data_IF_454526288424
#
_entry.id   IF_454526288424
#
_cell.length_a   1.000
_cell.length_b   1.000
_cell.length_c   1.000
_cell.angle_alpha   90.00
_cell.angle_beta   90.00
_cell.angle_gamma   90.00
#
_symmetry.space_group_name_H-M   'P 1'
#
loop_
_entity.id
_entity.type
_entity.pdbx_description
1 polymer ?
#
# COMPACT_ATOMS: atom_id res chain seq x y z
N UNK A 1 -26.47 -6.75 10.71
CA UNK A 1 -25.74 -5.83 11.49
C UNK A 1 -24.15 -6.10 11.27
N UNK A 2 -23.01 -5.33 10.73
CA UNK A 2 -22.08 -5.81 9.96
C UNK A 2 -20.87 -6.42 11.07
N UNK A 3 -20.18 -7.24 11.15
CA UNK A 3 -19.82 -7.96 12.38
C UNK A 3 -18.14 -7.74 11.79
N UNK A 4 -17.20 -7.08 12.80
CA UNK A 4 -15.40 -8.02 12.43
C UNK A 4 -15.15 -9.29 11.65
N UNK A 5 -14.97 -9.08 10.61
CA UNK A 5 -14.55 -10.95 10.17
C UNK A 5 -13.03 -11.17 10.31
N UNK A 6 -12.72 -11.94 11.32
CA UNK A 6 -11.47 -12.53 11.37
C UNK A 6 -10.64 -12.86 10.13
N UNK A 7 -11.28 -13.54 9.29
CA UNK A 7 -10.73 -14.53 8.46
C UNK A 7 -10.32 -13.26 7.17
N UNK A 8 -11.00 -12.11 7.55
CA UNK A 8 -10.43 -11.04 6.75
C UNK A 8 -9.21 -10.20 7.27
N UNK A 9 -8.85 -10.71 7.76
CA UNK A 9 -7.81 -9.95 9.01
C UNK A 9 -8.26 -8.57 9.62
N UNK A 10 -7.08 -7.85 10.84
CA UNK A 10 -7.29 -7.11 11.03
C UNK A 10 -5.28 -6.50 11.34
N UNK A 11 -5.14 -5.28 10.65
CA UNK A 11 -4.24 -4.82 10.43
C UNK A 11 -4.04 -3.59 11.12
N UNK A 12 -2.77 -2.98 11.43
CA UNK A 12 -2.56 -2.09 12.33
C UNK A 12 -1.53 -1.07 11.11
N UNK A 13 -2.03 0.39 10.76
CA UNK A 13 -0.88 1.21 10.03
C UNK A 13 -0.56 2.34 10.80
N UNK A 14 0.90 2.42 11.07
CA UNK A 14 0.70 4.13 11.44
C UNK A 14 1.89 4.61 10.60
N UNK A 15 1.20 5.42 10.22
CA UNK A 15 1.74 6.58 9.70
C UNK A 15 2.87 7.66 9.67
N UNK A 16 3.87 7.58 9.33
CA UNK A 16 5.69 8.59 10.01
C UNK A 16 5.67 9.72 8.72
N UNK A 17 4.87 10.71 9.31
CA UNK A 17 4.59 11.87 8.45
C UNK A 17 5.31 12.69 7.58
N UNK A 18 7.24 11.85 8.05
CA UNK A 18 8.47 12.83 7.85
C UNK A 18 9.30 12.24 6.92
N UNK A 19 9.46 12.98 5.89
CA UNK A 19 10.75 12.45 4.94
C UNK A 19 11.96 13.03 5.12
N UNK A 20 12.93 12.73 4.72
CA UNK A 20 14.39 13.58 4.62
C UNK A 20 14.35 14.20 3.08
N UNK A 21 13.49 13.81 2.33
CA UNK A 21 13.41 14.71 0.87
C UNK A 21 11.75 14.17 0.44
N UNK A 22 11.00 15.39 -0.20
CA UNK A 22 9.71 14.63 -0.90
C UNK A 22 9.99 14.66 -2.26
N UNK A 23 9.92 13.62 -2.43
CA UNK A 23 9.57 12.99 -3.91
C UNK A 23 8.73 14.35 -4.50
N UNK A 24 9.40 14.73 -6.03
CA UNK A 24 7.93 15.84 -6.46
C UNK A 24 6.97 15.07 -7.46
N UNK A 25 6.99 13.59 -7.45
CA UNK A 25 5.97 12.43 -7.55
C UNK A 25 4.38 12.29 -6.65
N UNK A 26 5.44 12.53 -5.26
CA UNK A 26 4.79 11.72 -4.03
C UNK A 26 3.75 12.45 -3.69
N UNK A 27 2.55 11.51 -3.48
CA UNK A 27 1.16 12.82 -2.98
C UNK A 27 0.29 11.81 -1.35
N UNK A 28 1.17 11.19 -0.82
CA UNK A 28 1.20 11.17 0.56
C UNK A 28 0.87 12.58 1.52
N UNK A 29 0.76 12.50 2.72
CA UNK A 29 0.59 13.31 3.52
C UNK A 29 1.70 13.43 4.45
N UNK A 30 2.97 13.99 3.60
CA UNK A 30 4.29 13.82 3.84
C UNK A 30 4.53 15.41 4.23
N UNK A 31 5.96 15.65 5.32
CA UNK A 31 6.38 17.01 5.57
C UNK A 31 7.98 16.38 5.89
N UNK A 32 8.83 17.78 5.45
CA UNK A 32 10.11 17.24 5.48
C UNK A 32 10.40 17.22 7.21
N UNK A 33 11.73 16.76 7.69
CA UNK A 33 11.68 16.25 8.82
C UNK A 33 12.04 17.48 9.60
N UNK A 34 13.21 18.09 8.88
CA UNK A 34 14.02 19.80 9.21
C UNK A 34 14.19 19.50 10.90
N UNK A 35 14.79 18.49 11.20
CA UNK A 35 15.70 18.16 12.87
C UNK A 35 14.74 18.48 13.85
N UNK A 36 13.40 17.96 13.97
CA UNK A 36 12.11 17.88 14.97
C UNK A 36 12.77 16.87 15.64
N UNK A 37 12.40 17.57 16.88
CA UNK A 37 11.37 16.47 17.89
C UNK A 37 10.42 15.58 17.59
N UNK A 38 10.92 14.63 17.39
CA UNK A 38 9.79 13.38 17.33
C UNK A 38 9.30 12.72 18.86
N UNK A 39 9.49 13.02 20.17
CA UNK A 39 9.09 12.62 20.88
C UNK A 39 7.18 12.89 20.84
N UNK A 40 7.14 14.56 20.72
CA UNK A 40 5.72 14.34 20.99
C UNK A 40 4.49 13.69 20.09
N UNK A 41 4.97 13.59 18.75
CA UNK A 41 4.23 12.92 18.02
C UNK A 41 4.39 11.22 18.50
N UNK A 42 5.57 10.75 18.20
CA UNK A 42 5.44 8.82 18.83
C UNK A 42 4.27 9.56 20.33
N UNK A 43 4.62 9.52 21.09
CA UNK A 43 3.39 9.86 22.70
C UNK A 43 2.12 9.89 21.90
N UNK A 44 2.26 10.79 20.87
CA UNK A 44 0.20 10.60 20.79
C UNK A 44 0.24 9.60 19.73
N UNK A 45 1.01 9.04 18.90
CA UNK A 45 0.54 7.48 17.88
C UNK A 45 0.78 6.72 19.32
N UNK A 46 1.02 6.38 20.32
CA UNK A 46 1.14 5.44 21.62
C UNK A 46 0.09 6.12 22.48
N UNK A 47 -0.66 7.32 22.55
CA UNK A 47 -1.94 7.19 22.89
C UNK A 47 -3.29 7.17 21.94
N UNK A 48 -2.80 7.65 20.97
CA UNK A 48 -4.22 6.80 20.13
C UNK A 48 -4.08 5.54 19.90
N UNK A 49 -2.97 4.80 19.82
CA UNK A 49 -3.47 3.11 19.58
C UNK A 49 -4.02 3.06 20.86
N UNK A 50 -3.49 3.32 22.48
CA UNK A 50 -4.49 3.06 23.43
C UNK A 50 -6.22 3.65 23.36
N UNK A 51 -6.50 4.49 22.46
CA UNK A 51 -7.51 4.63 22.69
C UNK A 51 -8.34 4.33 21.65
N UNK A 52 -7.76 3.63 20.61
CA UNK A 52 -8.66 2.63 19.97
C UNK A 52 -8.62 1.09 20.27
N UNK A 53 -7.61 1.10 21.27
CA UNK A 53 -8.05 -0.33 21.51
C UNK A 53 -9.49 -0.40 22.85
N UNK A 54 -9.49 0.56 23.43
CA UNK A 54 -10.86 1.14 24.01
C UNK A 54 -11.82 0.77 23.41
N UNK A 55 -11.87 1.66 22.06
CA UNK A 55 -13.25 1.09 21.38
C UNK A 55 -12.93 0.08 20.40
N UNK A 56 -12.14 -0.87 20.25
CA UNK A 56 -11.71 -1.76 19.24
C UNK A 56 -11.89 -3.70 20.19
N UNK A 57 -11.91 -3.12 21.22
CA UNK A 57 -11.86 -4.82 22.42
C UNK A 57 -10.85 -5.06 21.66
N UNK A 58 -10.54 -6.75 22.59
CA UNK A 58 -9.30 -7.44 21.92
C UNK A 58 -9.52 -8.19 20.36
N UNK A 59 -9.04 -8.10 20.11
CA UNK A 59 -8.74 -8.67 18.21
C UNK A 59 -7.01 -9.36 18.06
N UNK A 60 -7.26 -10.49 16.97
CA UNK A 60 -5.70 -11.11 16.93
C UNK A 60 -5.38 -9.81 16.03
N UNK A 61 -4.19 -9.33 15.89
CA UNK A 61 -3.48 -8.50 14.71
C UNK A 61 -2.31 -9.31 13.94
N UNK A 62 -3.09 -9.33 12.49
CA UNK A 62 -2.17 -10.23 11.64
C UNK A 62 -1.37 -9.71 10.69
N UNK A 63 -1.20 -8.09 10.79
CA UNK A 63 -0.37 -7.50 10.46
C UNK A 63 0.39 -5.95 11.16
N UNK A 64 1.15 -5.39 10.93
CA UNK A 64 1.59 -4.19 11.44
C UNK A 64 2.74 -3.56 10.30
N UNK A 65 2.07 -2.62 9.99
CA UNK A 65 2.60 -1.69 8.53
C UNK A 65 3.25 -0.09 9.28
N UNK A 66 4.54 0.13 9.04
CA UNK A 66 4.80 1.61 9.55
C UNK A 66 5.20 2.55 7.93
N UNK A 67 4.49 2.89 7.78
CA UNK A 67 4.91 3.81 6.54
C UNK A 67 4.52 5.47 6.08
N UNK A 68 4.04 5.56 4.85
CA UNK A 68 3.80 7.06 4.60
C UNK A 68 5.11 8.16 4.28
N UNK A 69 5.58 8.45 5.11
CA UNK A 69 6.95 9.34 4.92
C UNK A 69 8.17 8.33 4.81
N UNK A 70 8.99 8.35 5.89
CA UNK A 70 10.21 7.75 5.62
C UNK A 70 10.90 7.09 7.09
N UNK A 71 10.04 5.67 7.00
CA UNK A 71 9.61 5.59 9.09
C UNK A 71 11.03 4.56 9.49
N UNK A 72 11.66 4.33 8.49
CA UNK A 72 13.03 4.46 8.47
C UNK A 72 13.90 5.75 9.39
N UNK A 73 13.85 6.28 8.95
CA UNK A 73 14.14 7.50 10.27
C UNK A 73 14.08 7.77 11.20
N UNK A 74 13.17 7.08 11.93
CA UNK A 74 12.53 6.48 13.06
C UNK A 74 13.78 6.01 14.53
N UNK A 75 14.54 6.24 14.81
CA UNK A 75 15.37 5.22 15.87
C UNK A 75 15.14 3.98 15.84
N UNK A 76 15.89 2.86 16.09
CA UNK A 76 15.34 1.33 16.43
C UNK A 76 14.65 1.37 17.90
N UNK A 77 14.84 1.86 18.55
CA UNK A 77 14.01 1.77 20.03
C UNK A 77 12.78 2.41 19.94
N UNK A 78 12.73 3.52 19.21
CA UNK A 78 11.65 4.12 18.90
C UNK A 78 10.66 2.74 18.41
N UNK A 79 10.79 2.37 17.26
CA UNK A 79 10.03 1.56 16.55
C UNK A 79 10.21 0.13 17.54
N UNK A 80 10.74 -0.74 18.39
CA UNK A 80 10.92 -1.78 19.41
C UNK A 80 9.56 -1.39 20.54
N UNK A 81 9.48 0.16 20.83
CA UNK A 81 8.90 0.78 21.32
C UNK A 81 6.88 0.49 20.91
N UNK A 82 7.03 0.89 19.84
CA UNK A 82 5.86 1.18 19.33
C UNK A 82 5.42 -0.67 19.24
N UNK A 83 5.99 -1.16 18.66
CA UNK A 83 5.63 -2.69 18.62
C UNK A 83 5.60 -3.52 19.65
N UNK A 84 6.13 -2.86 20.93
CA UNK A 84 5.54 -3.65 22.40
C UNK A 84 4.39 -2.73 22.95
N UNK A 85 3.95 -1.83 22.39
CA UNK A 85 2.92 -0.89 22.73
C UNK A 85 1.59 -1.99 22.37
N UNK A 86 1.56 -2.46 21.08
CA UNK A 86 1.00 -2.79 19.76
C UNK A 86 0.39 -4.18 20.66
N UNK A 87 1.76 -5.24 21.15
CA UNK A 87 1.29 -6.42 21.50
C UNK A 87 1.22 -6.13 22.68
N UNK A 88 1.11 -5.75 23.47
CA UNK A 88 0.70 -5.20 24.99
C UNK A 88 -1.12 -5.06 25.06
N UNK A 89 -1.31 -4.32 24.09
CA UNK A 89 -2.87 -3.67 23.56
C UNK A 89 -3.26 -4.72 22.88
N UNK A 90 -3.19 -5.82 21.81
CA UNK A 90 -3.59 -6.66 21.55
C UNK A 90 -2.48 -7.84 20.62
N UNK A 91 -3.03 -8.90 20.73
CA UNK A 91 -2.14 -10.33 20.77
C UNK A 91 -2.05 -10.19 18.98
N UNK A 92 -0.57 -10.20 19.22
CA UNK A 92 -0.42 -10.47 17.44
C UNK A 92 -0.39 -11.96 17.09
N UNK A 93 -0.40 -12.50 16.20
CA UNK A 93 -0.34 -13.66 15.22
C UNK A 93 1.00 -14.24 15.79
N UNK A 94 1.55 -15.47 15.74
CA UNK A 94 2.47 -15.90 15.78
C UNK A 94 3.58 -16.16 13.83
N UNK A 95 2.51 -15.41 13.83
CA UNK A 95 3.04 -15.37 11.56
C UNK A 95 2.69 -13.62 11.33
N UNK A 96 2.59 -12.89 12.53
CA UNK A 96 1.97 -11.39 11.87
C UNK A 96 3.45 -11.27 10.94
N UNK A 97 2.58 -10.65 10.23
CA UNK A 97 3.74 -9.18 9.12
C UNK A 97 3.94 -7.94 9.59
N UNK A 98 5.10 -7.85 9.69
CA UNK A 98 5.51 -6.34 10.54
C UNK A 98 6.63 -5.66 9.23
N UNK A 99 5.89 -4.61 8.80
CA UNK A 99 6.77 -4.35 7.37
C UNK A 99 7.13 -2.87 7.91
N UNK A 100 8.02 -2.52 7.47
CA UNK A 100 8.38 -0.79 7.24
C UNK A 100 8.95 -0.88 5.88
N UNK A 101 8.73 0.71 5.58
CA UNK A 101 9.12 1.20 4.30
C UNK A 101 10.77 1.80 4.82
N UNK A 102 11.27 2.07 3.56
CA UNK A 102 12.71 2.27 3.92
C UNK A 102 13.22 3.15 2.38
N UNK A 103 14.25 3.94 2.83
CA UNK A 103 15.09 4.56 1.24
C UNK A 103 16.33 4.00 1.41
N UNK A 104 16.66 3.53 0.40
CA UNK A 104 18.29 3.03 0.18
C UNK A 104 19.31 3.85 0.67
N UNK A 105 18.98 4.89 1.02
CA UNK A 105 20.66 5.75 2.24
C UNK A 105 20.18 5.32 3.42
N UNK A 106 19.34 4.89 3.88
CA UNK A 106 18.87 4.82 5.22
C UNK A 106 19.75 3.59 5.93
N UNK A 107 20.15 2.68 4.99
CA UNK A 107 20.53 1.05 5.22
C UNK A 107 21.72 0.70 6.29
N UNK A 108 22.19 1.93 6.75
CA UNK A 108 23.03 1.86 7.76
C UNK A 108 22.13 1.28 9.06
N UNK A 109 20.44 1.71 9.48
CA UNK A 109 19.69 1.58 10.41
C UNK A 109 19.51 0.01 10.05
N UNK A 110 18.98 -0.60 8.83
CA UNK A 110 18.54 -2.00 9.07
C UNK A 110 19.16 -3.20 9.69
N UNK A 111 19.87 -3.78 10.39
CA UNK A 111 20.49 -3.71 11.45
C UNK A 111 19.32 -3.97 12.83
N UNK A 112 19.48 -2.82 12.89
CA UNK A 112 18.77 -2.21 14.50
C UNK A 112 16.85 -2.18 14.43
N UNK A 113 16.35 -1.93 12.78
CA UNK A 113 15.25 -1.56 12.75
C UNK A 113 14.56 -4.09 12.67
N UNK A 114 15.60 -4.50 11.87
CA UNK A 114 14.97 -6.02 12.28
C UNK A 114 15.06 -6.58 13.57
N UNK A 115 16.01 -5.84 14.29
CA UNK A 115 16.19 -6.28 15.53
C UNK A 115 15.01 -5.72 16.80
N UNK A 116 14.48 -4.45 15.77
CA UNK A 116 13.43 -4.53 16.92
C UNK A 116 11.91 -4.89 16.47
N UNK A 117 12.41 -5.99 16.09
CA UNK A 117 11.13 -6.82 15.38
C UNK A 117 10.79 -6.85 13.70
N UNK A 118 10.61 -5.59 13.15
CA UNK A 118 10.54 -5.90 11.73
C UNK A 118 11.15 -6.93 10.81
N UNK A 119 10.15 -8.10 10.53
CA UNK A 119 10.25 -9.22 9.75
C UNK A 119 9.88 -9.00 8.28
N UNK A 120 9.51 -7.38 7.79
CA UNK A 120 9.42 -7.52 6.14
C UNK A 120 10.24 -5.58 5.90
N UNK A 121 10.98 -6.26 4.64
CA UNK A 121 11.41 -4.17 4.66
C UNK A 121 11.08 -4.34 2.95
N UNK A 122 9.96 -3.13 3.00
CA UNK A 122 9.73 -2.17 2.05
C UNK A 122 10.72 -1.42 1.19
N UNK A 123 11.55 -1.79 0.78
CA UNK A 123 12.99 -0.33 -0.10
C UNK A 123 12.39 0.63 -1.46
N UNK A 124 11.82 1.53 -1.26
CA UNK A 124 11.62 2.26 -2.15
C UNK A 124 13.04 2.78 -3.08
N UNK A 125 13.69 1.38 -3.93
CA UNK A 125 14.33 1.26 -5.00
C UNK A 125 14.30 2.88 -6.29
N UNK A 126 12.71 2.45 -6.85
CA UNK A 126 12.26 3.32 -7.81
C UNK A 126 12.53 3.01 -9.42
N UNK A 127 13.81 2.75 -9.20
CA UNK A 127 14.81 3.03 -10.29
C UNK A 127 16.05 1.75 -10.30
N UNK A 128 16.83 1.65 -11.47
CA UNK A 128 18.65 0.95 -11.37
C UNK A 128 19.01 2.21 -12.46
N UNK A 129 18.28 3.24 -13.03
CA UNK A 129 19.18 4.51 -13.94
C UNK A 129 19.35 5.56 -13.20
N UNK A 130 20.52 6.07 -12.91
CA UNK A 130 20.42 7.24 -12.32
C UNK A 130 20.07 8.53 -12.58
N UNK A 131 19.74 8.71 -13.72
CA UNK A 131 19.29 9.49 -14.37
C UNK A 131 17.34 9.60 -14.20
N UNK A 132 16.76 8.39 -14.27
CA UNK A 132 15.26 8.52 -13.65
C UNK A 132 15.11 8.74 -12.21
N UNK A 133 16.10 8.11 -11.51
CA UNK A 133 16.56 8.52 -10.24
C UNK A 133 16.15 10.22 -9.81
N UNK A 134 17.56 10.75 -10.60
CA UNK A 134 17.72 12.25 -10.10
C UNK A 134 16.31 12.77 -11.41
N UNK A 135 15.45 12.23 -12.02
CA UNK A 135 14.29 12.71 -12.28
C UNK A 135 13.00 12.68 -11.27
N UNK A 136 12.85 11.27 -10.39
CA UNK A 136 12.16 11.32 -9.65
C UNK A 136 12.37 12.23 -8.49
N UNK A 137 13.29 12.74 -8.25
CA UNK A 137 13.90 13.41 -6.96
C UNK A 137 14.77 12.66 -6.20
N UNK A 138 15.03 11.32 -6.19
CA UNK A 138 16.09 10.66 -5.14
C UNK A 138 17.33 11.16 -5.13
N UNK A 139 17.56 10.53 -3.50
CA UNK A 139 18.70 10.92 -2.91
C UNK A 139 20.20 10.10 -3.03
N UNK A 140 19.41 8.80 -3.80
CA UNK A 140 20.83 7.40 -3.89
C UNK A 140 20.74 7.70 -5.52
N UNK A 141 21.78 6.56 -5.76
CA UNK A 141 21.86 6.21 -6.75
C UNK A 141 21.58 5.07 -7.05
N UNK A 142 21.69 4.21 -8.29
CA UNK A 142 21.52 2.84 -8.59
C UNK A 142 22.48 1.86 -7.40
N UNK A 143 23.97 2.70 -7.46
CA UNK A 143 25.06 1.58 -6.74
C UNK A 143 24.34 2.01 -5.31
N UNK A 144 23.86 2.62 -4.86
CA UNK A 144 23.19 2.97 -3.62
C UNK A 144 22.22 2.25 -3.22
N UNK A 145 21.73 1.80 -3.98
CA UNK A 145 20.22 1.33 -4.09
C UNK A 145 20.99 -0.65 -4.29
N UNK A 146 21.67 -0.63 -4.76
CA UNK A 146 21.98 -2.29 -4.81
C UNK A 146 22.96 -2.94 -3.53
N UNK A 147 23.37 -1.37 -2.45
CA UNK A 147 24.05 -1.96 -1.80
C UNK A 147 23.02 -2.14 -0.49
N UNK A 148 21.88 -1.52 -0.30
CA UNK A 148 21.25 -1.35 0.02
C UNK A 148 20.21 -2.83 0.47
N UNK A 149 19.98 -3.31 -0.98
CA UNK A 149 19.04 -4.43 -1.52
C UNK A 149 20.01 -5.62 -0.73
N UNK A 150 21.57 -5.24 -0.76
CA UNK A 150 22.26 -6.30 -0.38
C UNK A 150 22.52 -6.52 1.53
N UNK A 151 21.83 -5.22 2.09
CA UNK A 151 22.19 -5.31 3.62
C UNK A 151 20.55 -5.91 4.04
N UNK A 152 19.47 -5.41 3.56
CA UNK A 152 18.23 -5.18 3.27
C UNK A 152 17.46 -6.98 3.59
N UNK A 153 18.48 -7.72 2.83
CA UNK A 153 18.52 -9.25 2.29
C UNK A 153 18.84 -9.69 3.73
N UNK A 154 19.82 -9.21 4.02
CA UNK A 154 20.47 -9.17 5.28
C UNK A 154 20.19 -9.46 6.53
N UNK A 155 19.45 -8.18 6.87
CA UNK A 155 18.22 -8.34 8.02
C UNK A 155 17.37 -8.85 7.88
N UNK A 156 16.71 -8.53 7.21
CA UNK A 156 15.42 -9.19 7.02
C UNK A 156 14.69 -10.39 6.57
N UNK A 157 13.82 -11.05 7.08
CA UNK A 157 13.22 -12.36 6.41
C UNK A 157 12.60 -12.29 5.08
N UNK A 158 12.31 -10.99 4.75
CA UNK A 158 11.73 -10.97 3.45
C UNK A 158 11.57 -9.58 2.87
N UNK A 159 12.37 -9.80 1.41
CA UNK A 159 12.56 -8.26 1.01
C UNK A 159 11.47 -8.13 -0.05
N UNK A 160 10.66 -6.79 -0.20
CA UNK A 160 9.84 -6.24 -1.36
C UNK A 160 10.62 -4.86 -1.51
N UNK A 161 10.85 -4.79 -3.23
CA UNK A 161 11.93 -4.13 -3.70
C UNK A 161 10.80 -2.70 -4.86
N UNK A 162 10.79 -1.48 -4.61
CA UNK A 162 9.46 -0.91 -5.48
C UNK A 162 9.87 -0.10 -6.10
N UNK A 163 9.59 -0.47 -7.43
CA UNK A 163 10.34 -0.17 -9.26
C UNK A 163 9.24 1.11 -9.25
N UNK A 164 9.23 1.91 -10.46
CA UNK A 164 8.41 3.33 -11.07
C UNK A 164 8.93 2.91 -12.36
N UNK A 165 7.84 2.20 -13.30
CA UNK A 165 7.80 2.58 -14.73
C UNK A 165 6.87 3.57 -15.70
N UNK A 166 6.86 3.52 -16.64
CA UNK A 166 6.05 4.69 -17.76
C UNK A 166 6.92 6.06 -17.07
N UNK A 167 8.26 6.24 -17.04
CA UNK A 167 8.79 6.97 -17.08
C UNK A 167 8.66 8.04 -18.78
N UNK A 168 9.01 9.38 -18.69
CA UNK A 168 9.20 9.94 -19.66
C UNK A 168 10.22 9.58 -20.49
N UNK A 169 9.96 9.18 -22.00
CA UNK A 169 10.27 8.97 -23.22
C UNK A 169 10.87 7.05 -22.49
N UNK A 170 10.49 6.08 -21.60
CA UNK A 170 10.38 4.70 -21.55
C UNK A 170 10.01 3.73 -22.40
N UNK A 171 10.83 3.68 -23.25
CA UNK A 171 10.60 2.48 -24.21
C UNK A 171 10.33 1.23 -23.65
N UNK A 172 9.78 0.16 -24.06
CA UNK A 172 9.54 -0.93 -24.02
C UNK A 172 10.48 -1.81 -23.75
N UNK A 173 11.36 -1.67 -24.63
CA UNK A 173 12.74 -2.48 -24.89
C UNK A 173 13.77 -1.90 -23.33
N UNK A 174 13.86 -0.26 -23.14
CA UNK A 174 14.16 -0.24 -21.57
C UNK A 174 14.18 -0.54 -20.80
N UNK A 175 12.38 -0.57 -20.53
CA UNK A 175 12.09 -1.34 -19.29
C UNK A 175 12.01 -3.04 -19.04
N UNK A 176 11.97 -3.45 -20.16
CA UNK A 176 12.63 -4.84 -20.42
C UNK A 176 13.65 -5.30 -20.50
N UNK A 177 14.73 -4.52 -20.30
CA UNK A 177 16.30 -4.34 -19.83
C UNK A 177 16.21 -4.23 -18.26
N UNK A 178 15.51 -3.80 -18.04
CA UNK A 178 15.52 -3.13 -16.41
C UNK A 178 15.08 -3.84 -16.02
N UNK A 179 13.99 -4.51 -15.82
CA UNK A 179 13.23 -5.60 -15.66
C UNK A 179 13.99 -7.17 -15.37
N UNK A 180 14.53 -7.30 -16.87
CA UNK A 180 16.07 -8.65 -16.62
C UNK A 180 16.56 -8.12 -15.06
N UNK A 181 17.15 -6.97 -15.19
CA UNK A 181 18.24 -6.29 -13.73
C UNK A 181 17.32 -6.80 -12.81
N UNK A 182 16.17 -5.96 -12.63
CA UNK A 182 15.00 -6.49 -11.79
C UNK A 182 14.85 -7.67 -11.28
N UNK A 183 14.85 -8.49 -12.02
CA UNK A 183 14.62 -10.02 -11.67
C UNK A 183 15.84 -10.27 -10.77
N UNK A 184 16.64 -10.38 -11.78
CA UNK A 184 18.03 -10.51 -11.22
C UNK A 184 18.63 -10.50 -9.99
N UNK A 185 18.01 -9.15 -9.39
CA UNK A 185 18.24 -8.76 -8.05
C UNK A 185 17.71 -10.28 -6.95
N UNK A 186 16.23 -11.03 -7.28
CA UNK A 186 15.97 -12.12 -6.60
C UNK A 186 15.85 -11.43 -5.49
N UNK A 187 14.87 -10.63 -5.24
CA UNK A 187 13.89 -10.41 -4.06
C UNK A 187 12.54 -11.16 -4.24
N UNK A 188 12.23 -11.12 -2.91
CA UNK A 188 10.84 -11.80 -2.53
C UNK A 188 9.93 -11.47 -2.85
N UNK A 189 9.73 -9.77 -2.58
CA UNK A 189 8.27 -9.47 -3.50
C UNK A 189 8.93 -8.46 -4.43
N UNK A 190 8.43 -8.44 -5.42
CA UNK A 190 8.15 -6.53 -6.11
C UNK A 190 7.00 -5.75 -6.21
N UNK A 191 6.87 -4.60 -6.29
CA UNK A 191 6.05 -3.95 -6.16
C UNK A 191 6.39 -2.65 -7.29
N UNK A 192 5.63 -3.22 -8.42
CA UNK A 192 6.14 -2.48 -10.24
C UNK A 192 4.64 -1.75 -10.14
N UNK A 193 4.78 -0.28 -10.00
CA UNK A 193 3.91 0.25 -10.24
C UNK A 193 4.12 1.45 -11.42
N UNK A 194 2.73 2.43 -11.89
CA UNK A 194 2.99 2.89 -13.27
C UNK A 194 3.76 4.30 -12.26
N UNK A 195 4.35 5.46 -12.84
CA UNK A 195 4.29 6.97 -12.78
C UNK A 195 2.92 7.27 -12.82
N UNK A 196 2.21 7.50 -11.63
CA UNK A 196 0.93 8.51 -11.32
C UNK A 196 1.18 10.01 -11.49
N UNK A 197 0.52 11.00 -12.15
CA UNK A 197 0.69 12.42 -11.65
C UNK A 197 -0.62 12.74 -11.43
N UNK A 198 -0.03 13.34 -10.14
CA UNK A 198 -1.20 14.30 -9.23
C UNK A 198 -1.45 15.48 -9.01
N UNK A 199 -2.00 16.04 -9.54
CA UNK A 199 -2.01 17.70 -10.13
C UNK A 199 -1.59 18.46 -8.91
N UNK A 200 -1.88 17.84 -7.45
CA UNK A 200 -0.94 18.33 -6.22
C UNK A 200 0.08 18.43 -6.10
N UNK A 201 1.12 17.80 -6.65
CA UNK A 201 2.39 17.30 -6.57
C UNK A 201 3.17 18.47 -7.39
N UNK A 202 4.67 18.32 -7.16
CA UNK A 202 5.35 18.74 -8.00
C UNK A 202 5.97 18.79 -9.61
N UNK A 203 5.30 17.46 -9.62
CA UNK A 203 4.85 16.62 -10.89
C UNK A 203 3.26 17.16 -11.74
N UNK A 204 2.36 17.12 -11.10
CA UNK A 204 1.40 17.83 -11.60
C UNK A 204 1.52 19.11 -11.68
N UNK A 205 2.24 20.07 -11.38
CA UNK A 205 2.19 21.99 -11.43
C UNK A 205 3.68 21.63 -12.74
N UNK A 206 4.42 20.69 -12.50
CA UNK A 206 5.29 20.71 -13.96
C UNK A 206 4.47 20.52 -15.46
N UNK A 207 3.62 19.32 -15.32
CA UNK A 207 3.13 19.13 -16.49
C UNK A 207 1.76 19.79 -16.94
N UNK A 208 1.07 20.35 -16.00
CA UNK A 208 -0.03 21.81 -16.41
C UNK A 208 1.19 22.79 -16.81
N UNK A 209 2.39 22.93 -16.50
CA UNK A 209 2.96 24.22 -17.15
C UNK A 209 3.57 23.86 -18.52
N UNK A 210 3.30 22.66 -18.79
CA UNK A 210 4.33 22.24 -20.25
C UNK A 210 5.73 21.62 -20.07
N UNK A 211 6.69 21.86 -18.52
CA UNK A 211 7.64 21.67 -18.54
C UNK A 211 8.10 20.13 -18.92
N UNK A 212 7.16 19.10 -19.06
CA UNK A 212 7.70 17.66 -19.47
C UNK A 212 5.92 17.39 -19.81
N UNK A 213 5.97 15.93 -20.71
CA UNK A 213 4.81 14.98 -21.09
C UNK A 213 5.08 13.88 -20.22
N UNK A 214 4.07 13.33 -19.17
CA UNK A 214 4.16 12.04 -19.10
C UNK A 214 4.23 10.95 -20.52
N UNK A 215 4.10 9.76 -19.92
CA UNK A 215 3.83 8.61 -20.66
C UNK A 215 2.45 8.36 -21.50
N UNK A 216 2.76 8.33 -22.76
CA UNK A 216 0.84 7.62 -23.18
C UNK A 216 0.22 6.77 -22.58
N UNK A 217 -1.07 7.01 -22.35
CA UNK A 217 -1.92 5.90 -21.68
C UNK A 217 -1.45 4.25 -22.64
N UNK A 218 -1.30 4.38 -24.21
CA UNK A 218 -1.34 2.88 -25.00
C UNK A 218 0.42 2.60 -24.43
N UNK A 219 1.35 3.64 -24.51
CA UNK A 219 2.61 2.96 -23.84
C UNK A 219 2.43 2.23 -22.46
N UNK A 220 2.26 3.10 -21.11
CA UNK A 220 1.86 2.63 -20.03
C UNK A 220 1.63 1.42 -20.44
N UNK A 221 0.65 0.78 -20.92
CA UNK A 221 -0.69 -0.15 -20.82
C UNK A 221 0.56 -1.15 -21.78
N UNK A 222 1.05 -1.01 -22.43
CA UNK A 222 2.53 -1.94 -23.51
C UNK A 222 3.33 -2.43 -22.08
N UNK A 223 4.25 -1.09 -21.32
CA UNK A 223 4.96 -1.91 -20.31
C UNK A 223 4.19 -2.81 -19.20
N UNK A 224 2.72 -2.46 -18.96
CA UNK A 224 2.38 -3.01 -18.36
C UNK A 224 2.17 -4.63 -18.37
N UNK A 225 1.80 -5.39 -19.79
CA UNK A 225 1.55 -6.15 -19.99
C UNK A 225 2.94 -7.15 -20.18
N UNK A 226 3.98 -6.23 -21.00
CA UNK A 226 5.64 -6.76 -20.80
C UNK A 226 5.94 -6.72 -19.27
N UNK A 227 5.41 -6.11 -18.22
CA UNK A 227 5.82 -6.40 -16.54
C UNK A 227 5.27 -8.21 -15.91
N UNK A 228 3.89 -7.96 -16.54
CA UNK A 228 3.40 -9.14 -16.18
C UNK A 228 3.49 -10.39 -17.17
N UNK A 229 3.95 -10.53 -17.95
CA UNK A 229 4.75 -11.39 -18.97
C UNK A 229 6.25 -12.16 -18.32
N UNK A 230 7.34 -10.86 -18.12
CA UNK A 230 8.28 -11.23 -17.76
C UNK A 230 8.40 -11.43 -16.74
N UNK A 231 7.45 -11.50 -15.35
CA UNK A 231 7.42 -11.45 -14.16
C UNK A 231 6.95 -13.49 -13.77
N UNK A 232 5.80 -13.08 -14.89
CA UNK A 232 5.36 -14.71 -14.57
C UNK A 232 6.36 -15.64 -15.24
N UNK A 233 7.14 -15.07 -16.46
CA UNK A 233 7.84 -16.23 -16.78
C UNK A 233 9.24 -16.14 -15.73
N UNK A 234 9.37 -15.49 -15.41
CA UNK A 234 10.23 -15.48 -14.38
C UNK A 234 9.97 -16.49 -12.30
N UNK A 235 8.68 -16.34 -12.70
CA UNK A 235 8.36 -17.30 -11.53
C UNK A 235 8.18 -16.42 -10.56
N UNK A 236 7.26 -14.88 -10.38
CA UNK A 236 7.08 -14.15 -9.49
C UNK A 236 5.13 -13.73 -10.40
N UNK A 237 4.36 -14.69 -9.50
CA UNK A 237 3.19 -14.53 -9.87
C UNK A 237 2.63 -13.02 -9.51
N UNK A 238 1.78 -12.79 -10.12
CA UNK A 238 0.73 -11.07 -9.70
C UNK A 238 -0.26 -12.17 -8.83
N UNK A 239 -0.34 -11.44 -7.92
CA UNK A 239 -1.52 -11.27 -6.81
C UNK A 239 -2.58 -10.16 -6.80
N UNK A 240 -2.29 -8.79 -7.23
CA UNK A 240 -3.01 -8.10 -7.49
C UNK A 240 -1.98 -7.23 -8.78
N UNK A 241 -2.82 -5.87 -9.24
CA UNK A 241 -2.49 -5.09 -10.01
C UNK A 241 -1.32 -4.80 -10.38
N UNK A 242 -0.27 -4.49 -9.38
CA UNK A 242 1.03 -3.88 -9.62
C UNK A 242 2.03 -4.50 -8.35
N UNK A 243 1.76 -5.83 -7.88
CA UNK A 243 2.50 -6.72 -6.77
C UNK A 243 2.52 -8.06 -7.37
N UNK A 244 4.17 -8.46 -7.42
CA UNK A 244 4.08 -9.87 -7.79
C UNK A 244 4.90 -10.39 -6.50
N UNK A 245 4.67 -11.59 -6.08
CA UNK A 245 6.12 -12.57 -5.24
C UNK A 245 6.31 -13.54 -5.63
N UNK A 246 7.18 -14.23 -5.64
CA UNK A 246 7.65 -15.52 -5.94
C UNK A 246 7.08 -16.97 -5.09
N UNK A 247 6.54 -16.91 -3.65
CA UNK A 247 5.07 -17.59 -3.05
C UNK A 247 4.39 -16.69 -2.31
N UNK A 248 3.33 -17.35 -2.05
CA UNK A 248 2.03 -16.89 -1.22
C UNK A 248 2.61 -16.30 -0.16
N UNK A 249 3.80 -17.05 0.36
CA UNK A 249 4.49 -16.55 1.86
C UNK A 249 5.00 -15.37 1.57
N UNK A 250 5.09 -14.36 0.42
CA UNK A 250 6.09 -12.94 0.27
C UNK A 250 5.03 -12.67 0.07
N UNK A 251 4.16 -12.39 -0.29
CA UNK A 251 2.85 -11.19 -0.97
C UNK A 251 2.49 -10.41 0.89
N UNK A 252 2.48 -9.70 0.18
CA UNK A 252 2.32 -7.89 1.27
C UNK A 252 0.66 -8.59 2.65
N UNK A 253 0.63 -9.01 3.60
CA UNK A 253 -0.47 -9.43 4.14
C UNK A 253 -1.32 -8.26 3.72
N UNK A 254 -0.35 -7.12 4.37
CA UNK A 254 -0.95 -6.16 4.86
C UNK A 254 -1.96 -5.43 3.59
N UNK A 255 -1.67 -5.41 2.60
CA UNK A 255 -2.29 -5.10 1.22
C UNK A 255 -3.44 -5.65 1.14
N UNK A 256 -3.36 -7.04 1.72
CA UNK A 256 -4.20 -7.93 1.24
C UNK A 256 -5.47 -8.06 2.21
N UNK A 257 -5.12 -7.51 3.38
CA UNK A 257 -5.70 -7.14 4.26
C UNK A 257 -7.12 -5.86 4.02
N UNK A 258 -6.31 -5.10 3.20
CA UNK A 258 -7.43 -3.62 2.25
C UNK A 258 -7.91 -4.41 0.75
N UNK A 259 -7.15 -5.21 0.06
CA UNK A 259 -8.28 -6.26 -0.88
C UNK A 259 -9.12 -6.87 -0.32
N UNK A 260 -8.96 -7.43 1.15
CA UNK A 260 -10.41 -7.97 1.25
C UNK A 260 -11.21 -7.12 1.75
N UNK A 261 -11.18 -5.89 2.01
CA UNK A 261 -11.73 -4.96 3.01
C UNK A 261 -12.08 -6.48 4.41
N UNK A 262 -10.58 -5.90 4.72
CA UNK A 262 -10.95 -6.32 6.16
C UNK A 262 -10.69 -5.21 7.05
N UNK A 263 -10.55 -5.29 8.35
CA UNK A 263 -10.10 -4.12 8.96
C UNK A 263 -9.34 -4.00 9.39
N UNK A 264 -8.53 -2.57 8.90
CA UNK A 264 -7.29 -1.83 9.50
C UNK A 264 -7.50 -1.00 10.17
N UNK A 265 -6.58 -0.60 11.44
CA UNK A 265 -6.39 0.89 12.09
C UNK A 265 -5.56 1.22 11.44
N UNK A 266 -5.95 2.95 11.19
CA UNK A 266 -4.93 3.82 10.47
C UNK A 266 -4.47 4.78 11.96
N UNK A 267 -3.27 4.79 12.55
CA UNK A 267 -2.78 5.81 13.43
C UNK A 267 -1.87 6.92 12.93
N UNK A 268 -1.54 8.07 13.50
CA UNK A 268 -0.17 8.98 12.42
C UNK A 268 -1.34 9.89 11.99
N UNK A 269 -0.61 10.93 11.87
CA UNK A 269 -1.01 12.20 10.96
C UNK A 269 -1.97 12.04 9.41
N UNK A 270 -2.70 11.87 9.55
CA UNK A 270 -3.63 11.81 8.22
C UNK A 270 -3.58 10.36 7.41
N UNK A 271 -3.31 9.55 8.20
CA UNK A 271 -3.57 7.98 8.40
C UNK A 271 -5.11 8.07 8.20
N UNK A 272 -5.57 6.63 6.95
CA UNK A 272 -6.76 6.54 6.80
C UNK A 272 -7.24 4.89 7.79
N UNK A 273 -8.27 4.58 8.07
CA UNK A 273 -8.63 3.37 8.63
C UNK A 273 -10.31 2.79 7.84
N UNK A 274 -10.40 1.36 8.53
CA UNK A 274 -12.09 0.95 7.85
C UNK A 274 -11.76 0.12 9.36
N UNK A 275 -12.53 0.29 10.47
CA UNK A 275 -13.02 -0.47 11.60
C UNK A 275 -14.62 -0.75 11.31
N UNK A 276 -14.78 -1.63 11.85
CA UNK A 276 -15.80 -2.46 12.57
C UNK A 276 -16.44 -2.66 13.44
N UNK A 277 -17.10 -1.52 14.15
CA UNK A 277 -17.65 -1.30 15.77
C UNK A 277 -18.94 -1.52 15.80
N UNK A 278 -19.71 -1.77 16.22
CA UNK A 278 -21.08 -2.01 17.05
C UNK A 278 -22.11 -2.28 15.64
N UNK A 279 -21.70 -3.01 14.68
CA UNK A 279 -22.71 -3.45 14.05
C UNK A 279 -22.56 -2.62 12.64
N UNK A 280 -21.35 -1.40 12.73
CA UNK A 280 -21.00 -0.43 11.45
C UNK A 280 -20.25 -0.88 11.53
N UNK A 281 -19.30 -0.39 10.38
CA UNK A 281 -18.21 -0.28 9.32
C UNK A 281 -17.98 1.26 9.03
N UNK A 282 -16.80 1.77 9.64
CA UNK A 282 -16.57 3.06 9.79
C UNK A 282 -15.07 3.56 9.15
N UNK A 283 -15.30 4.53 8.38
CA UNK A 283 -14.05 5.13 7.92
C UNK A 283 -12.96 6.19 8.99
N UNK A 284 -12.15 5.91 9.05
CA UNK A 284 -11.20 6.52 10.21
C UNK A 284 -10.38 7.55 9.39
N UNK A 285 -10.78 8.91 9.63
CA UNK A 285 -9.27 9.55 8.49
C UNK A 285 -8.50 10.81 9.55
N UNK A 286 -7.59 10.40 10.02
CA UNK A 286 -6.66 11.44 10.97
C UNK A 286 -6.20 12.25 11.08
N UNK A 287 -6.55 13.59 11.56
CA UNK A 287 -5.89 14.76 11.36
C UNK A 287 -4.50 15.14 10.62
N UNK A 288 -4.60 15.43 9.82
CA UNK A 288 -3.02 15.48 8.25
C UNK A 288 -2.07 16.26 9.24
N UNK A 289 -2.12 17.42 9.68
CA UNK A 289 -1.07 18.26 10.52
C UNK A 289 -0.83 17.44 12.01
N UNK A 290 0.41 17.32 11.51
CA UNK A 290 1.24 16.68 13.18
C UNK A 290 0.50 17.63 14.02
N UNK A 291 1.00 18.88 14.37
CA UNK A 291 0.49 20.22 15.68
C UNK A 291 -0.94 19.66 15.68
N UNK A 292 -1.83 19.09 14.72
CA UNK A 292 -3.45 19.01 14.91
C UNK A 292 -3.43 17.74 15.38
N UNK A 293 -3.00 16.95 14.97
CA UNK A 293 -2.84 15.11 15.20
C UNK A 293 -2.90 15.22 16.25
N UNK A 294 -1.79 15.53 17.35
CA UNK A 294 -0.93 15.86 18.55
C UNK A 294 -2.13 16.39 19.41
N UNK A 295 -2.73 17.39 19.23
CA UNK A 295 -3.54 18.60 20.05
C UNK A 295 -4.85 17.54 19.93
N UNK A 296 -5.43 16.80 18.61
CA UNK A 296 -6.57 16.07 18.90
C UNK A 296 -6.58 14.78 19.92
N UNK A 297 -5.53 14.23 19.64
CA UNK A 297 -5.66 12.96 20.49
C UNK A 297 -5.23 13.57 21.96
N UNK A 298 -4.47 14.41 22.46
CA UNK A 298 -4.24 14.61 23.85
C UNK A 298 -6.20 14.90 24.55
N UNK A 299 -6.80 15.53 23.12
CA UNK A 299 -8.47 16.47 23.65
C UNK A 299 -9.36 14.99 24.29
N UNK A 300 -9.15 13.86 22.91
CA UNK A 300 -10.10 12.61 22.67
C UNK A 300 -10.07 11.33 23.01
N UNK A 301 -8.20 11.06 23.50
CA UNK A 301 -7.96 9.63 23.16
C UNK A 301 -7.74 9.35 21.48
N UNK A 302 -7.73 10.24 20.85
CA UNK A 302 -7.70 9.30 19.31
C UNK A 302 -7.37 10.91 18.20
N UNK A 303 -6.59 10.37 17.16
CA UNK A 303 -6.08 11.54 16.15
C UNK A 303 -7.44 11.34 15.00
N UNK A 304 -7.92 10.74 15.20
CA UNK A 304 -9.03 10.63 13.77
C UNK A 304 -10.50 10.81 13.62
N UNK A 305 -11.11 11.92 13.25
CA UNK A 305 -12.91 11.39 12.85
C UNK A 305 -12.64 10.44 12.43
N UNK A 306 -14.44 9.65 13.05
CA UNK A 306 -14.61 8.37 12.65
C UNK A 306 -16.06 8.44 12.14
N UNK A 307 -16.55 7.99 11.25
CA UNK A 307 -17.91 8.15 10.11
C UNK A 307 -18.36 6.62 9.92
N UNK A 308 -19.75 6.20 10.58
CA UNK A 308 -19.95 4.89 9.33
C UNK A 308 -19.99 5.05 7.63
N UNK A 309 -19.93 4.70 6.85
CA UNK A 309 -20.27 4.40 5.80
C UNK A 309 -21.62 3.76 5.66
N UNK A 310 -21.99 4.30 4.38
CA UNK A 310 -23.32 3.69 3.67
C UNK A 310 -22.59 1.92 3.41
N UNK A 311 -23.94 1.57 3.13
CA UNK A 311 -24.05 0.44 2.96
C UNK A 311 -23.46 0.22 1.52
N UNK A 312 -24.00 0.97 0.72
CA UNK A 312 -23.35 1.27 -1.34
C UNK A 312 -21.74 1.39 -1.34
N UNK A 313 -21.18 2.40 0.16
CA UNK A 313 -19.97 2.88 -0.10
C UNK A 313 -19.47 1.57 0.37
N UNK A 314 -19.64 0.41 0.98
CA UNK A 314 -19.08 -0.91 1.44
C UNK A 314 -19.25 -1.54 0.28
N UNK A 315 -20.11 -1.64 -0.42
CA UNK A 315 -20.49 -2.71 -1.56
C UNK A 315 -19.66 -2.61 -2.49
N UNK A 316 -19.31 -0.53 -2.74
CA UNK A 316 -18.54 -0.45 -3.60
C UNK A 316 -16.97 -0.66 -3.17
N UNK A 317 -16.21 -0.24 -2.23
CA UNK A 317 -15.62 -0.45 -1.89
C UNK A 317 -14.95 -2.10 -1.71
N UNK A 318 -15.89 -3.07 -1.97
CA UNK A 318 -15.55 -4.51 -1.54
C UNK A 318 -15.46 -4.87 -2.86
N UNK A 319 -15.99 -4.11 -4.29
CA UNK A 319 -15.91 -4.69 -5.28
C UNK A 319 -14.82 -4.13 -5.93
N UNK A 320 -14.37 -2.88 -6.43
CA UNK A 320 -13.11 -1.84 -6.47
C UNK A 320 -12.14 -2.63 -5.68
N UNK A 321 -11.78 -2.96 -4.33
CA UNK A 321 -10.54 -3.65 -3.57
C UNK A 321 -10.60 -5.03 -4.01
N UNK A 322 -11.49 -5.83 -4.34
CA UNK A 322 -11.14 -7.12 -4.39
C UNK A 322 -11.00 -7.22 -5.99
N UNK A 323 -11.91 -6.73 -6.71
CA UNK A 323 -11.14 -7.08 -8.17
C UNK A 323 -9.66 -6.63 -9.03
N UNK A 324 -9.07 -5.74 -7.96
CA UNK A 324 -8.18 -5.75 -8.22
C UNK A 324 -6.77 -6.92 -7.82
N UNK A 325 -7.28 -8.25 -7.09
CA UNK A 325 -7.07 -9.27 -6.87
C UNK A 325 -6.88 -10.28 -7.86
N UNK A 326 -6.27 -10.75 -8.53
CA UNK A 326 -6.35 -12.21 -9.43
C UNK A 326 -7.24 -13.14 -8.67
N UNK A 327 -7.70 -13.29 -7.68
CA UNK A 327 -8.34 -14.05 -6.88
C UNK A 327 -9.82 -13.48 -7.23
N UNK A 328 -10.14 -12.73 -7.48
CA UNK A 328 -11.63 -11.60 -7.77
C UNK A 328 -12.60 -11.52 -6.70
N UNK A 329 -13.54 -11.92 -7.09
CA UNK A 329 -14.68 -10.98 -5.71
C UNK A 329 -15.30 -12.64 -5.85
N UNK A 330 -16.34 -12.86 -4.87
CA UNK A 330 -17.27 -14.03 -4.51
C UNK A 330 -17.93 -12.69 -5.04
N UNK A 331 -19.24 -13.18 -5.68
CA UNK A 331 -20.76 -12.67 -6.15
C UNK A 331 -21.33 -12.35 -4.60
N UNK A 332 -21.76 -13.49 -4.11
CA UNK A 332 -22.24 -13.63 -2.70
C UNK A 332 -22.06 -12.42 -1.80
N UNK A 333 -20.67 -12.11 -1.88
CA UNK A 333 -19.99 -11.04 -0.83
C UNK A 333 -20.52 -9.82 -1.39
N UNK A 334 -20.70 -9.09 -2.10
CA UNK A 334 -21.34 -8.09 -2.70
C UNK A 334 -23.12 -8.27 -2.45
N UNK A 335 -23.67 -8.91 -3.04
CA UNK A 335 -24.85 -9.67 -2.61
C UNK A 335 -25.83 -9.12 -1.06
N UNK A 336 -24.51 -9.73 -0.25
CA UNK A 336 -24.79 -9.64 1.32
C UNK A 336 -24.81 -8.17 1.67
N UNK A 337 -23.84 -7.83 1.07
CA UNK A 337 -23.34 -5.99 1.75
C UNK A 337 -24.35 -5.43 1.28
N UNK A 338 -24.57 -5.53 0.25
CA UNK A 338 -25.65 -4.75 -0.21
C UNK A 338 -27.18 -4.81 -0.73
N UNK A 339 -27.42 -5.97 -0.26
CA UNK A 339 -29.20 -7.08 -0.66
C UNK A 339 -29.01 -6.89 -1.83
N UNK A 340 -28.04 -6.34 -2.92
CA UNK A 340 -28.72 -6.30 -4.76
C UNK A 340 -28.04 -7.08 -4.94
N UNK A 341 -28.61 -8.02 -6.03
CA UNK A 341 -27.28 -8.56 -6.98
C UNK A 341 -26.63 -7.40 -7.89
N UNK A 342 -25.64 -8.41 -8.82
CA UNK A 342 -24.94 -7.68 -9.92
C UNK A 342 -25.80 -6.99 -10.79
N UNK A 343 -26.11 -6.10 -11.66
CA UNK A 343 -26.30 -6.29 -12.86
C UNK A 343 -25.47 -6.83 -13.84
N UNK A 344 -26.69 -8.61 -14.20
CA UNK A 344 -26.23 -9.89 -15.35
C UNK A 344 -25.80 -8.74 -16.30
N UNK A 345 -26.50 -7.95 -17.11
CA UNK A 345 -26.21 -7.08 -18.44
C UNK A 345 -24.98 -6.69 -18.56
N UNK A 346 -24.31 -5.90 -17.70
CA UNK A 346 -23.04 -5.47 -17.22
C UNK A 346 -22.34 -6.16 -17.07
N UNK A 347 -22.27 -7.48 -16.77
CA UNK A 347 -21.21 -8.73 -16.41
C UNK A 347 -21.26 -9.37 -17.98
N UNK A 348 -22.51 -9.47 -18.60
CA UNK A 348 -22.48 -10.64 -20.25
C UNK A 348 -21.60 -9.50 -20.75
N UNK A 349 -22.02 -8.20 -20.71
CA UNK A 349 -20.86 -7.29 -21.72
C UNK A 349 -19.80 -7.20 -21.28
N UNK A 350 -19.39 -7.25 -20.38
CA UNK A 350 -17.70 -6.98 -20.11
C UNK A 350 -17.18 -8.97 -20.24
N UNK A 351 -17.82 -9.20 -20.06
CA UNK A 351 -17.30 -10.94 -20.58
C UNK A 351 -17.36 -11.10 -22.25
N UNK A 352 -18.10 -10.51 -23.22
CA UNK A 352 -18.13 -10.68 -24.49
C UNK A 352 -17.19 -10.05 -24.51
N UNK A 353 -16.82 -8.72 -24.11
CA UNK A 353 -16.00 -7.82 -24.36
C UNK A 353 -14.18 -8.55 -23.91
N UNK A 354 -14.31 -9.75 -23.28
CA UNK A 354 -13.10 -10.42 -22.53
C UNK A 354 -12.47 -9.74 -21.68
N UNK A 355 -13.18 -8.97 -20.89
CA UNK A 355 -12.60 -8.34 -19.85
C UNK A 355 -12.66 -8.67 -18.38
N UNK A 356 -13.83 -9.27 -18.30
CA UNK A 356 -14.16 -10.38 -17.16
C UNK A 356 -14.63 -11.87 -17.44
N UNK A 357 -13.80 -12.88 -16.30
CA UNK A 357 -14.43 -14.10 -16.36
C UNK A 357 -15.12 -14.54 -14.88
N UNK A 358 -15.75 -15.46 -15.29
CA UNK A 358 -16.53 -15.90 -14.10
C UNK A 358 -16.05 -17.44 -14.14
N UNK A 359 -15.63 -17.74 -12.93
CA UNK A 359 -14.85 -19.06 -12.34
C UNK A 359 -16.14 -19.39 -11.15
N UNK A 360 -16.77 -19.91 -11.62
CA UNK A 360 -17.99 -20.30 -10.99
C UNK A 360 -18.77 -18.89 -9.97
N UNK A 361 -18.85 -19.22 -8.91
CA UNK A 361 -19.32 -17.81 -8.47
C UNK A 361 -18.56 -16.91 -8.05
N UNK A 362 -17.18 -16.88 -9.24
CA UNK A 362 -16.33 -15.62 -8.66
C UNK A 362 -15.79 -14.67 -9.72
N UNK A 363 -16.18 -13.45 -9.48
CA UNK A 363 -16.33 -12.62 -10.53
C UNK A 363 -14.29 -12.31 -10.62
N UNK A 364 -13.93 -12.52 -11.98
CA UNK A 364 -12.19 -12.20 -11.64
C UNK A 364 -12.25 -10.89 -13.43
N UNK A 365 -11.08 -10.06 -13.25
CA UNK A 365 -10.61 -9.88 -14.61
C UNK A 365 -9.76 -10.42 -15.35
N UNK A 366 -9.49 -10.68 -16.31
CA UNK A 366 -9.04 -11.19 -17.52
C UNK A 366 -7.90 -10.12 -17.21
N UNK A 367 -6.74 -10.39 -18.09
CA UNK A 367 -5.53 -9.90 -17.81
C UNK A 367 -5.99 -8.49 -19.10
N UNK A 368 -7.09 -8.41 -19.69
CA UNK A 368 -6.97 -6.83 -20.55
C UNK A 368 -7.90 -6.59 -19.66
N UNK A 369 -8.48 -7.13 -19.08
CA UNK A 369 -9.55 -6.52 -17.58
C UNK A 369 -8.80 -5.44 -16.60
N UNK A 370 -7.60 -6.19 -16.31
CA UNK A 370 -7.00 -5.37 -15.56
C UNK A 370 -6.31 -3.70 -16.14
N UNK A 371 -6.04 -3.83 -17.04
CA UNK A 371 -5.73 -2.60 -17.99
C UNK A 371 -7.00 -1.67 -16.96
N UNK A 372 -8.53 -1.73 -17.09
CA UNK A 372 -9.90 -0.99 -16.87
C UNK A 372 -10.30 -1.49 -15.72
N UNK A 373 -9.66 -1.74 -14.57
CA UNK A 373 -10.07 -2.41 -13.10
C UNK A 373 -11.03 -1.05 -12.60
N UNK A 374 -10.34 0.40 -13.11
CA UNK A 374 -11.37 0.89 -12.37
C UNK A 374 -12.69 1.42 -13.00
N UNK A 375 -12.52 1.55 -14.05
CA UNK A 375 -13.70 1.49 -15.24
C UNK A 375 -14.93 0.59 -14.81
N UNK A 376 -14.25 -0.74 -14.81
CA UNK A 376 -15.53 -1.97 -14.72
C UNK A 376 -15.80 -1.91 -13.19
N UNK A 377 -14.82 -2.03 -12.32
CA UNK A 377 -15.04 -1.58 -11.23
C UNK A 377 -16.24 -0.47 -10.53
N UNK A 378 -16.51 0.55 -11.62
CA UNK A 378 -17.35 1.78 -11.44
C UNK A 378 -18.35 1.31 -11.61
N UNK A 379 -18.46 0.69 -12.98
CA UNK A 379 -19.87 0.15 -13.89
C UNK A 379 -20.18 -1.05 -13.11
N UNK A 380 -20.12 -1.67 -12.82
CA UNK A 380 -20.84 -2.81 -11.20
C UNK A 380 -20.79 -2.51 -10.75
N UNK A 381 -20.59 -1.28 -10.06
CA UNK A 381 -21.85 -0.80 -8.87
C UNK A 381 -22.67 0.44 -8.93
N UNK A 382 -22.05 1.36 -9.79
CA UNK A 382 -23.30 2.51 -10.33
C UNK A 382 -24.64 2.35 -11.36
N UNK A 383 -24.76 0.98 -11.44
CA UNK A 383 -26.79 0.64 -12.05
C UNK A 383 -26.84 -0.34 -11.39
#
# INVERSE_FOLDING_TARGET
MLQFEPHRGFGIYIHWPYCAKICPYCDFNVYAAKDRNIDPLLLAIREDLKGWREKTGSRHVDTVFLGGGTPSLLPPEAIRQLLADIAELWPLRDDAEITLEANPDDMNRFAGIADAGVNRLSLGVQSLDDAALTFLGRNHSAKIALEAIGEGRRCFSSLSLDFIYALPNQSKEKWQAELSDIIDLGADHLSLYELTIEQRTAFGKAVSRGDWTPANEDVAADLYEVTQLEMEAAGYSAYEISNHAKSVQHQAKHNIVYWKSGDWLGVGPGAHGRVTLDGKRLETISEKRPDKYISKVEKTGVGADYNPLSIEDIAAERVMMGLRMTQGILRSDFEKISGRCFDETAIASFISDGLIELDGSILKLTAEGCLLADYISQKLVLE
#
